data_IF_373190959901
#
_entry.id   IF_373190959901
#
_cell.length_a   1.000
_cell.length_b   1.000
_cell.length_c   1.000
_cell.angle_alpha   90.00
_cell.angle_beta   90.00
_cell.angle_gamma   90.00
#
_symmetry.space_group_name_H-M   'P 1'
#
loop_
_entity.id
_entity.type
_entity.pdbx_description
1 polymer ?
#
# COMPACT_ATOMS: atom_id res chain seq x y z
N UNK A 1 66.20 43.84 -21.62
CA UNK A 1 65.70 43.12 -19.95
C UNK A 1 64.35 42.85 -20.20
N UNK A 2 64.11 41.36 -20.90
CA UNK A 2 62.99 40.90 -20.71
C UNK A 2 62.18 39.68 -20.02
N UNK A 3 61.63 40.13 -18.57
CA UNK A 3 61.39 39.52 -17.52
C UNK A 3 60.27 38.68 -18.08
N UNK A 4 60.75 37.44 -17.52
CA UNK A 4 60.10 35.84 -18.30
C UNK A 4 59.23 35.40 -16.99
N UNK A 5 58.25 35.80 -16.90
CA UNK A 5 57.07 35.18 -15.74
C UNK A 5 56.62 33.47 -15.72
N UNK A 6 57.09 32.61 -14.81
CA UNK A 6 56.81 31.53 -15.25
C UNK A 6 55.39 30.95 -14.33
N UNK A 7 54.20 30.84 -14.95
CA UNK A 7 52.88 30.28 -14.23
C UNK A 7 53.46 29.50 -14.35
N UNK A 8 53.11 28.60 -12.93
CA UNK A 8 53.23 27.25 -12.06
C UNK A 8 52.02 26.96 -11.68
N UNK A 9 51.39 26.18 -13.19
CA UNK A 9 49.94 25.32 -12.48
C UNK A 9 49.87 24.33 -11.55
N UNK A 10 49.39 24.59 -10.17
CA UNK A 10 49.61 23.84 -9.57
C UNK A 10 47.67 22.67 -10.01
N UNK A 11 48.55 21.62 -10.13
CA UNK A 11 47.49 21.08 -10.25
C UNK A 11 47.16 20.02 -9.09
N UNK A 12 45.42 20.57 -8.89
CA UNK A 12 45.27 20.12 -7.32
C UNK A 12 44.61 18.30 -7.73
N UNK A 13 44.93 17.39 -7.43
CA UNK A 13 44.66 16.26 -7.91
C UNK A 13 43.49 15.76 -6.66
N UNK A 14 42.54 15.92 -6.59
CA UNK A 14 41.72 15.72 -5.46
C UNK A 14 41.37 14.31 -5.64
N UNK A 15 41.25 13.15 -4.67
CA UNK A 15 41.24 12.33 -4.55
C UNK A 15 40.07 11.63 -4.81
N UNK A 16 39.60 10.83 -5.65
CA UNK A 16 38.95 10.09 -6.06
C UNK A 16 38.72 8.98 -4.75
N UNK A 17 37.28 9.81 -4.02
CA UNK A 17 37.66 8.43 -3.03
C UNK A 17 36.61 7.40 -4.02
N UNK A 18 37.04 6.43 -3.98
CA UNK A 18 36.88 4.87 -4.62
C UNK A 18 35.46 4.56 -3.73
N UNK A 19 34.09 4.64 -4.47
CA UNK A 19 33.08 4.07 -3.54
C UNK A 19 33.60 2.63 -3.48
N UNK A 20 34.00 2.15 -2.77
CA UNK A 20 33.75 1.21 -2.12
C UNK A 20 32.65 0.06 -2.88
N UNK A 21 33.03 -1.02 -3.78
CA UNK A 21 31.97 -2.03 -3.73
C UNK A 21 31.37 -2.56 -2.79
N UNK A 22 30.15 -2.25 -3.02
CA UNK A 22 29.06 -2.46 -1.81
C UNK A 22 28.73 -3.64 -2.02
N UNK A 23 29.21 -4.89 -1.56
CA UNK A 23 29.25 -6.61 -1.83
C UNK A 23 27.84 -7.07 -1.27
N UNK A 24 26.82 -5.84 -0.58
CA UNK A 24 25.26 -6.41 -0.07
C UNK A 24 24.47 -6.89 -1.24
N UNK A 25 23.77 -7.76 -1.03
CA UNK A 25 22.74 -8.40 -2.02
C UNK A 25 21.35 -7.49 -2.40
N UNK A 26 21.38 -6.86 -1.17
CA UNK A 26 20.02 -5.91 -0.43
C UNK A 26 20.36 -4.38 0.54
N UNK A 27 19.49 -3.80 0.46
CA UNK A 27 19.72 -2.66 1.34
C UNK A 27 19.44 -2.87 2.58
N UNK A 28 19.58 -2.25 3.16
CA UNK A 28 19.41 -2.17 4.68
C UNK A 28 17.75 -2.37 5.08
N UNK A 29 17.46 -1.75 4.66
CA UNK A 29 16.41 -2.24 4.52
C UNK A 29 15.38 -1.35 3.28
N UNK A 30 14.18 -2.62 2.87
CA UNK A 30 13.05 -1.77 1.74
C UNK A 30 12.28 -0.96 2.00
N UNK A 31 11.82 -0.15 3.19
CA UNK A 31 10.93 1.16 3.36
C UNK A 31 11.79 2.40 3.42
N UNK A 32 11.73 3.11 1.97
CA UNK A 32 11.89 4.31 1.95
C UNK A 32 12.18 5.28 3.25
N UNK A 33 11.44 5.65 4.18
CA UNK A 33 11.93 6.52 4.98
C UNK A 33 12.75 6.11 6.02
N UNK A 34 13.21 4.72 5.95
CA UNK A 34 14.49 4.49 7.11
C UNK A 34 15.80 4.35 6.24
N UNK A 35 16.16 3.96 5.39
CA UNK A 35 17.15 4.73 4.25
C UNK A 35 17.51 6.12 3.86
N UNK A 36 19.33 5.99 4.45
CA UNK A 36 19.24 7.49 3.78
C UNK A 36 19.64 7.55 2.13
N UNK A 37 19.60 9.18 1.73
CA UNK A 37 19.55 8.94 0.59
C UNK A 37 21.13 8.71 -0.37
N UNK A 38 21.92 8.33 0.41
CA UNK A 38 23.08 7.73 -0.05
C UNK A 38 22.71 6.82 -0.35
N UNK A 39 22.35 5.61 0.30
CA UNK A 39 21.75 4.17 0.40
C UNK A 39 20.40 4.48 -0.80
N UNK A 40 19.96 4.88 -1.12
CA UNK A 40 18.57 5.27 -1.59
C UNK A 40 18.94 5.42 -3.09
N UNK A 41 20.19 6.05 -3.35
CA UNK A 41 21.09 6.13 -4.82
C UNK A 41 21.95 5.03 -5.15
N UNK A 42 22.30 3.94 -4.24
CA UNK A 42 23.39 2.58 -4.33
C UNK A 42 22.11 1.74 -5.08
N UNK A 43 20.70 2.01 -5.05
CA UNK A 43 19.80 0.58 -4.98
C UNK A 43 19.11 1.38 -6.18
N UNK A 44 18.81 2.52 -6.27
CA UNK A 44 17.52 2.90 -7.45
C UNK A 44 18.38 4.43 -8.37
N UNK A 45 17.79 3.79 -9.29
CA UNK A 45 17.21 3.06 -10.32
C UNK A 45 17.77 1.61 -10.29
N UNK A 46 19.28 1.41 -10.30
CA UNK A 46 19.69 0.37 -11.27
C UNK A 46 20.02 -0.77 -10.78
N UNK A 47 19.28 -1.61 -9.39
CA UNK A 47 19.17 -2.46 -9.18
C UNK A 47 17.72 -2.99 -8.70
N UNK A 48 16.93 -2.05 -7.89
CA UNK A 48 15.28 -1.86 -7.82
C UNK A 48 15.02 0.03 -8.01
N UNK A 49 13.80 -0.84 -9.04
CA UNK A 49 13.01 0.09 -10.03
C UNK A 49 11.39 0.49 -10.22
N UNK A 50 10.99 -0.69 -8.85
CA UNK A 50 9.88 -0.78 -8.17
C UNK A 50 9.61 -0.37 -6.86
N UNK A 51 8.12 0.26 -6.81
CA UNK A 51 8.14 0.72 -5.41
C UNK A 51 6.62 0.16 -5.58
N UNK A 52 6.25 -0.11 -4.23
CA UNK A 52 5.18 -0.58 -3.63
C UNK A 52 4.86 0.86 -3.14
N UNK A 53 3.31 1.29 -3.45
CA UNK A 53 2.82 2.33 -2.09
C UNK A 53 1.49 2.02 -2.12
N UNK A 54 2.15 1.94 0.02
CA UNK A 54 0.51 1.37 0.54
C UNK A 54 -0.56 2.68 0.41
N UNK A 55 -1.58 2.42 0.67
CA UNK A 55 -2.64 3.48 0.42
C UNK A 55 -3.78 3.12 1.56
N UNK A 56 -4.21 3.96 2.14
CA UNK A 56 -5.47 3.66 2.77
C UNK A 56 -6.47 5.12 3.28
N UNK A 57 -6.97 4.59 4.86
CA UNK A 57 -7.67 6.22 5.12
C UNK A 57 -7.62 5.17 6.59
N UNK A 58 -7.85 6.52 7.38
CA UNK A 58 -8.73 6.76 8.88
C UNK A 58 -10.23 6.31 9.15
N UNK A 59 -10.84 5.40 9.40
CA UNK A 59 -12.21 4.76 9.75
C UNK A 59 -12.14 3.73 10.70
N UNK A 60 -13.62 3.99 11.23
CA UNK A 60 -14.19 2.70 12.19
C UNK A 60 -14.13 1.28 11.19
N UNK A 61 -13.57 -0.18 11.93
CA UNK A 61 -13.41 -1.02 11.50
C UNK A 61 -13.78 -2.68 12.67
N UNK A 62 -15.02 -2.05 13.20
CA UNK A 62 -15.67 -2.86 14.33
C UNK A 62 -14.79 -2.40 15.19
N UNK A 63 -14.22 -3.84 15.89
CA UNK A 63 -13.57 -3.89 17.12
C UNK A 63 -11.91 -3.82 16.70
N UNK A 64 -11.42 -4.01 15.16
CA UNK A 64 -10.14 -3.48 15.05
C UNK A 64 -9.36 -1.74 14.98
N UNK A 65 -8.79 -1.82 14.98
CA UNK A 65 -8.14 -0.18 14.88
C UNK A 65 -8.91 0.52 13.48
N UNK A 66 -8.79 1.73 14.08
CA UNK A 66 -9.16 2.86 13.13
C UNK A 66 -7.99 2.95 11.75
N UNK A 67 -6.77 2.46 12.01
CA UNK A 67 -6.16 2.50 10.96
C UNK A 67 -5.94 0.87 9.89
N UNK A 68 -7.38 0.24 9.81
CA UNK A 68 -6.89 -1.33 9.32
C UNK A 68 -6.84 -1.16 8.16
N UNK A 69 -7.14 -0.03 7.31
CA UNK A 69 -7.17 0.63 5.77
C UNK A 69 -5.34 0.79 5.51
N UNK A 70 -4.89 1.32 6.41
CA UNK A 70 -3.32 1.99 6.60
C UNK A 70 -2.35 0.05 6.73
N UNK A 71 -3.33 -0.30 8.09
CA UNK A 71 -1.65 -1.71 8.37
C UNK A 71 -2.11 -2.71 7.41
N UNK A 72 -2.88 -3.07 6.73
CA UNK A 72 -3.07 -4.03 6.30
C UNK A 72 -2.19 -4.32 5.01
N UNK A 73 -2.12 -2.73 4.39
CA UNK A 73 -1.84 -2.65 2.92
C UNK A 73 -0.18 -2.50 3.04
N UNK A 74 0.53 -1.89 4.38
CA UNK A 74 1.43 -1.59 4.77
C UNK A 74 2.23 -2.75 4.87
N UNK A 75 2.01 -4.10 5.64
CA UNK A 75 2.22 -4.90 6.51
C UNK A 75 2.27 -6.00 5.04
N UNK A 76 1.41 -5.86 3.87
CA UNK A 76 1.81 -6.69 2.53
C UNK A 76 2.38 -5.80 1.78
N UNK A 77 2.73 -4.67 1.84
CA UNK A 77 3.47 -4.48 0.94
C UNK A 77 5.41 -4.91 1.85
N UNK A 78 5.18 -4.50 3.13
CA UNK A 78 7.06 -4.67 3.56
C UNK A 78 7.04 -6.06 3.73
N UNK A 79 6.10 -7.32 3.67
CA UNK A 79 6.22 -8.54 3.99
C UNK A 79 6.46 -8.95 2.27
N UNK A 80 5.86 -8.26 0.93
CA UNK A 80 6.41 -9.07 -0.50
C UNK A 80 7.56 -8.17 -0.75
N UNK A 81 7.89 -7.17 -0.32
CA UNK A 81 8.91 -6.21 -0.86
C UNK A 81 10.21 -6.65 -1.47
N UNK A 82 10.88 -7.71 -1.01
CA UNK A 82 11.98 -8.36 -1.45
C UNK A 82 11.70 -9.34 -2.33
N UNK A 83 9.97 -10.52 -2.14
CA UNK A 83 9.75 -10.81 -3.71
C UNK A 83 9.77 -10.54 -4.88
N UNK A 84 8.95 -9.47 -4.48
CA UNK A 84 8.91 -8.27 -5.81
C UNK A 84 9.68 -7.52 -6.17
N UNK A 85 10.97 -7.78 -5.73
CA UNK A 85 12.17 -6.46 -5.93
C UNK A 85 12.00 -5.17 -6.28
N UNK A 86 11.00 -4.47 -4.62
CA UNK A 86 10.21 -3.71 -4.79
C UNK A 86 10.80 -2.57 -3.83
N UNK A 87 10.77 -1.48 -3.59
CA UNK A 87 10.86 -0.45 -2.41
C UNK A 87 9.20 -0.26 -1.77
N UNK A 88 9.47 0.10 -0.70
CA UNK A 88 8.11 0.44 0.35
C UNK A 88 8.10 2.07 0.22
N UNK A 89 6.95 2.50 -0.45
CA UNK A 89 7.08 4.08 0.19
C UNK A 89 6.48 4.27 1.45
N UNK A 90 6.60 5.47 2.11
CA UNK A 90 5.64 5.69 3.24
C UNK A 90 4.35 5.79 2.74
N UNK A 91 3.35 5.42 3.83
CA UNK A 91 1.77 5.26 3.89
C UNK A 91 1.13 6.32 3.07
N UNK A 92 0.49 6.68 2.10
CA UNK A 92 -0.77 7.89 2.51
C UNK A 92 -2.06 7.01 3.11
N UNK A 93 -1.77 7.61 4.90
CA UNK A 93 -2.33 6.95 5.35
C UNK A 93 -3.85 7.93 5.83
N UNK A 94 -4.35 9.21 4.74
CA UNK A 94 -5.29 10.05 4.59
C UNK A 94 -6.22 9.84 3.24
N UNK A 95 -7.43 9.35 3.47
CA UNK A 95 -7.87 9.43 2.41
C UNK A 95 -9.14 9.48 2.61
N UNK A 96 -10.14 9.26 1.64
CA UNK A 96 -11.79 9.73 1.26
C UNK A 96 -12.60 8.67 1.62
N UNK A 97 -12.69 9.00 3.37
CA UNK A 97 -13.97 7.88 4.05
C UNK A 97 -14.66 8.59 3.86
N UNK A 98 -16.45 7.76 3.28
CA UNK A 98 -17.44 7.79 3.21
C UNK A 98 -18.33 7.87 4.29
N UNK A 99 -19.81 7.69 4.19
CA UNK A 99 -20.61 7.13 4.89
C UNK A 99 -20.17 6.95 6.76
N UNK A 100 -19.17 6.60 6.73
CA UNK A 100 -18.40 6.49 8.13
C UNK A 100 -17.66 7.68 8.83
N UNK A 101 -17.40 8.54 7.91
CA UNK A 101 -16.91 9.97 8.37
C UNK A 101 -17.10 10.54 9.60
N UNK A 102 -18.54 9.90 10.03
CA UNK A 102 -18.96 10.88 10.93
C UNK A 102 -18.21 10.03 12.08
N UNK A 103 -18.02 8.94 12.53
CA UNK A 103 -17.64 8.33 13.88
C UNK A 103 -16.23 8.69 14.14
N UNK A 104 -16.54 8.87 15.44
CA UNK A 104 -14.54 9.33 16.06
C UNK A 104 -13.61 8.68 15.70
N UNK A 105 -12.79 9.52 15.36
CA UNK A 105 -10.97 8.91 14.52
C UNK A 105 -11.57 9.26 13.45
N UNK A 106 -12.17 9.05 12.30
CA UNK A 106 -12.71 8.56 11.07
C UNK A 106 -12.22 10.28 10.67
N UNK A 107 -11.25 10.06 9.06
CA UNK A 107 -10.76 10.94 8.44
C UNK A 107 -11.12 11.24 7.30
N UNK A 108 -11.85 12.10 6.61
CA UNK A 108 -12.07 12.24 5.40
C UNK A 108 -11.66 13.19 4.53
N UNK A 109 -10.66 13.33 3.32
CA UNK A 109 -10.64 14.18 2.37
C UNK A 109 -11.15 14.23 1.45
N UNK A 110 -11.43 15.08 0.97
CA UNK A 110 -12.43 15.52 -0.42
C UNK A 110 -12.02 15.09 -1.74
N UNK A 111 -11.94 14.36 -2.59
CA UNK A 111 -11.44 14.34 -3.96
C UNK A 111 -11.07 15.30 -4.88
N UNK A 112 -11.35 16.60 -4.17
CA UNK A 112 -10.49 17.49 -5.28
C UNK A 112 -9.63 17.95 -4.31
N UNK A 113 -8.93 17.66 -3.01
CA UNK A 113 -7.76 17.31 -1.88
C UNK A 113 -6.63 16.23 -2.37
N UNK A 114 -7.78 15.34 -2.29
CA UNK A 114 -7.03 13.57 -2.10
C UNK A 114 -6.51 13.30 -4.02
N UNK A 115 -7.03 13.70 -5.42
CA UNK A 115 -6.49 13.52 -6.24
C UNK A 115 -5.37 13.83 -6.63
N UNK A 116 -4.73 15.53 -6.31
CA UNK A 116 -3.92 16.34 -6.96
C UNK A 116 -2.79 15.66 -5.51
N UNK A 117 -3.13 15.69 -4.50
CA UNK A 117 -1.98 15.20 -3.46
C UNK A 117 -1.72 13.65 -3.66
N UNK A 118 -2.61 12.21 -4.53
CA UNK A 118 -1.89 11.57 -4.71
C UNK A 118 -0.75 11.79 -6.44
N UNK A 119 -1.60 12.21 -6.93
CA UNK A 119 -0.71 12.80 -8.15
C UNK A 119 0.98 13.29 -7.89
N UNK A 120 1.00 14.30 -6.98
CA UNK A 120 2.43 14.51 -6.94
C UNK A 120 3.75 13.59 -6.04
N UNK A 121 2.41 12.80 -5.16
CA UNK A 121 3.35 11.54 -4.58
C UNK A 121 4.17 10.68 -5.82
N UNK A 122 2.94 10.47 -6.57
CA UNK A 122 3.22 9.44 -7.96
C UNK A 122 4.26 9.87 -8.66
N UNK A 123 4.15 11.37 -8.98
CA UNK A 123 5.35 12.48 -9.79
C UNK A 123 6.89 12.44 -9.07
N UNK A 124 6.53 12.08 -7.37
CA UNK A 124 7.42 12.68 -7.21
C UNK A 124 8.09 10.95 -7.10
N UNK A 125 7.43 9.69 -7.43
CA UNK A 125 8.44 8.63 -7.44
C UNK A 125 8.83 8.22 -8.91
N UNK A 126 8.50 9.24 -9.91
CA UNK A 126 8.58 9.32 -11.15
C UNK A 126 10.09 9.61 -11.39
N UNK A 127 10.23 11.10 -10.80
CA UNK A 127 11.48 11.89 -10.22
C UNK A 127 12.48 11.03 -9.62
N UNK A 128 12.22 10.27 -8.98
CA UNK A 128 12.89 9.69 -7.77
C UNK A 128 13.44 8.22 -9.29
N UNK A 129 13.41 7.70 -10.35
CA UNK A 129 13.49 6.84 -10.94
C UNK A 129 12.57 5.62 -11.48
N UNK A 130 11.76 5.46 -10.30
CA UNK A 130 11.16 4.46 -9.99
C UNK A 130 10.25 4.47 -11.60
N UNK A 131 10.25 3.00 -12.09
CA UNK A 131 9.65 2.37 -13.38
C UNK A 131 8.78 1.73 -13.39
N UNK A 132 8.37 1.14 -12.04
CA UNK A 132 6.93 0.34 -11.42
C UNK A 132 6.39 1.35 -10.38
N UNK A 133 5.36 1.48 -10.47
CA UNK A 133 4.68 1.77 -9.27
C UNK A 133 3.43 1.01 -8.79
N UNK A 134 3.25 0.25 -7.58
CA UNK A 134 2.50 -0.24 -7.36
C UNK A 134 1.75 -0.29 -6.03
N UNK A 135 0.38 0.45 -6.45
CA UNK A 135 -0.46 0.96 -5.46
C UNK A 135 -1.27 -0.50 -4.74
N UNK A 136 -0.63 -0.92 -3.32
CA UNK A 136 -1.51 -1.22 -2.65
C UNK A 136 -2.48 -0.56 -1.94
N UNK A 137 -3.49 -1.03 -2.32
CA UNK A 137 -4.83 0.43 -1.61
C UNK A 137 -5.84 -0.82 -0.54
N UNK A 138 -5.60 -0.07 0.23
CA UNK A 138 -6.60 -0.71 1.64
C UNK A 138 -7.88 -0.32 1.69
N UNK A 139 -8.24 0.62 0.92
CA UNK A 139 -9.77 1.33 1.50
C UNK A 139 -10.61 1.61 -0.07
N UNK A 140 -11.63 1.13 0.12
CA UNK A 140 -12.68 1.13 -1.18
C UNK A 140 -13.43 2.75 -1.21
N UNK A 141 -14.91 2.60 -2.18
CA UNK A 141 -15.71 3.76 -2.41
C UNK A 141 -14.55 4.72 -3.61
N UNK A 142 -15.00 5.61 -3.24
CA UNK A 142 -14.65 6.73 -4.01
C UNK A 142 -12.75 6.81 -4.64
N UNK A 143 -12.24 6.91 -3.41
CA UNK A 143 -10.68 5.75 -3.10
C UNK A 143 -10.30 5.28 -4.49
N UNK A 144 -10.95 4.31 -4.97
CA UNK A 144 -10.52 3.09 -5.71
C UNK A 144 -10.62 3.82 -6.76
N UNK A 145 -11.94 4.68 -7.49
CA UNK A 145 -11.81 5.43 -8.29
C UNK A 145 -10.42 6.20 -8.86
N UNK A 146 -10.07 7.11 -8.02
CA UNK A 146 -9.50 8.66 -8.38
C UNK A 146 -7.83 7.72 -7.81
N UNK A 147 -7.43 6.41 -7.44
CA UNK A 147 -6.23 6.16 -7.29
C UNK A 147 -6.26 5.46 -9.08
N UNK A 148 -6.94 4.86 -9.07
CA UNK A 148 -6.81 4.04 -10.88
C UNK A 148 -6.85 5.26 -11.97
N UNK A 149 -7.84 6.78 -11.79
CA UNK A 149 -7.51 7.41 -12.72
C UNK A 149 -6.21 8.21 -12.40
N UNK A 150 -5.21 8.29 -11.12
CA UNK A 150 -4.17 9.13 -10.94
C UNK A 150 -2.90 8.09 -11.87
N UNK A 151 -3.68 6.51 -11.59
CA UNK A 151 -2.03 5.75 -11.86
C UNK A 151 -2.04 5.60 -13.34
N UNK A 152 -3.45 5.92 -14.04
CA UNK A 152 -3.60 5.98 -15.47
C UNK A 152 -2.87 6.96 -16.08
N UNK A 153 -3.20 8.38 -15.48
CA UNK A 153 -2.59 9.99 -15.92
C UNK A 153 -0.78 9.61 -16.04
N UNK A 154 -0.57 8.87 -14.72
CA UNK A 154 0.76 9.04 -14.72
C UNK A 154 1.62 8.13 -15.45
N UNK A 155 1.31 7.02 -15.48
CA UNK A 155 1.65 5.57 -16.78
C UNK A 155 2.02 6.51 -18.03
N UNK A 156 0.54 7.57 -18.49
CA UNK A 156 0.66 8.37 -20.13
C UNK A 156 1.53 8.82 -20.24
N UNK A 157 1.10 10.24 -19.02
CA UNK A 157 3.00 11.51 -19.25
C UNK A 157 3.62 10.69 -19.07
N UNK A 158 4.21 9.58 -18.31
CA UNK A 158 5.85 9.61 -17.91
C UNK A 158 6.10 8.49 -18.49
N UNK A 159 5.66 7.12 -18.95
CA UNK A 159 5.74 5.73 -19.81
C UNK A 159 6.46 5.12 -18.51
N UNK A 160 5.50 5.38 -17.81
CA UNK A 160 5.63 3.65 -16.40
C UNK A 160 4.65 3.10 -15.93
N UNK A 161 5.21 1.97 -15.77
CA UNK A 161 3.80 1.02 -15.28
C UNK A 161 3.54 1.24 -14.09
N UNK A 162 2.26 1.28 -14.15
CA UNK A 162 1.13 1.30 -12.67
C UNK A 162 0.37 0.18 -12.80
N UNK A 163 -0.21 0.17 -11.39
CA UNK A 163 -0.68 -1.53 -10.97
C UNK A 163 -1.11 -1.00 -9.96
N UNK A 164 -2.58 -0.76 -9.63
CA UNK A 164 -3.67 -0.52 -8.59
C UNK A 164 -4.54 -2.02 -7.99
N UNK A 165 -4.21 -2.54 -6.53
CA UNK A 165 -4.54 -3.51 -6.17
C UNK A 165 -5.64 -3.05 -5.46
N UNK A 166 -6.82 -3.54 -5.18
CA UNK A 166 -7.78 -3.27 -3.73
C UNK A 166 -7.36 -4.59 -2.95
N UNK A 167 -6.80 -4.90 -1.91
CA UNK A 167 -6.15 -6.00 -1.46
C UNK A 167 -7.59 -7.19 -1.36
N UNK A 168 -8.39 -6.40 -0.72
CA UNK A 168 -9.39 -7.67 -0.25
C UNK A 168 -10.19 -8.07 -1.30
N UNK A 169 -10.63 -6.69 -2.78
CA UNK A 169 -11.30 -7.68 -3.81
C UNK A 169 -10.08 -8.83 -4.63
N UNK A 170 -8.58 -8.57 -4.13
CA UNK A 170 -7.74 -9.62 -4.87
C UNK A 170 -8.29 -10.62 -4.71
N UNK A 171 -8.27 -11.07 -3.42
CA UNK A 171 -7.88 -11.71 -2.29
C UNK A 171 -9.43 -12.88 -2.02
N UNK A 172 -10.27 -11.99 -2.72
CA UNK A 172 -12.45 -12.80 -2.37
C UNK A 172 -12.21 -13.80 -2.17
N UNK A 173 -11.64 -14.57 -3.58
CA UNK A 173 -11.40 -16.07 -3.47
C UNK A 173 -10.71 -17.09 -2.11
N UNK A 174 -9.68 -16.60 -1.54
CA UNK A 174 -9.09 -16.78 -0.83
C UNK A 174 -9.68 -16.46 1.07
N UNK A 175 -10.55 -15.26 0.92
CA UNK A 175 -11.48 -15.19 1.56
C UNK A 175 -12.31 -15.94 2.04
N UNK A 176 -13.12 -16.94 0.58
CA UNK A 176 -14.22 -17.73 0.94
C UNK A 176 -13.70 -19.41 0.71
N UNK A 177 -12.13 -19.33 0.25
CA UNK A 177 -11.31 -20.63 0.61
C UNK A 177 -11.38 -20.96 1.95
N UNK A 178 -10.80 -19.65 2.56
CA UNK A 178 -10.37 -20.04 4.01
C UNK A 178 -11.51 -19.49 5.39
N UNK A 179 -12.38 -18.96 5.14
CA UNK A 179 -13.81 -18.34 6.00
C UNK A 179 -14.67 -19.23 5.93
N UNK A 180 -15.10 -19.51 4.32
CA UNK A 180 -16.48 -20.30 3.53
C UNK A 180 -17.12 -19.14 4.04
N UNK A 181 -17.00 -17.82 3.25
CA UNK A 181 -17.93 -16.69 3.69
C UNK A 181 -17.65 -15.90 2.65
N UNK A 182 -18.45 -14.48 2.57
CA UNK A 182 -17.54 -13.34 1.70
C UNK A 182 -17.05 -12.62 3.02
N UNK A 183 -16.08 -11.81 2.75
CA UNK A 183 -15.77 -10.67 3.80
C UNK A 183 -16.73 -9.55 3.22
N UNK A 184 -16.53 -8.48 4.25
CA UNK A 184 -17.16 -7.10 4.03
C UNK A 184 -16.11 -6.09 5.02
N UNK A 185 -16.70 -4.65 4.77
CA UNK A 185 -15.85 -4.07 5.68
C UNK A 185 -16.18 -4.64 7.07
N UNK A 186 -15.32 -4.08 8.06
CA UNK A 186 -15.16 -4.94 9.09
C UNK A 186 -15.62 -6.03 9.70
N UNK A 187 -15.51 -7.09 8.28
CA UNK A 187 -15.84 -8.36 8.40
C UNK A 187 -14.87 -9.05 8.83
N UNK A 188 -14.96 -10.38 8.84
CA UNK A 188 -13.65 -11.62 9.21
C UNK A 188 -12.64 -11.40 8.29
N UNK A 189 -12.59 -11.29 7.06
CA UNK A 189 -11.05 -10.87 6.07
C UNK A 189 -10.56 -10.12 6.56
N UNK A 190 -11.01 -8.86 6.97
CA UNK A 190 -10.49 -7.52 7.59
C UNK A 190 -9.82 -7.83 9.13
N UNK A 191 -10.76 -7.96 9.85
CA UNK A 191 -10.31 -8.23 11.09
C UNK A 191 -9.27 -9.69 11.52
N UNK A 192 -9.37 -10.37 10.61
CA UNK A 192 -8.41 -11.56 10.67
C UNK A 192 -6.89 -11.37 10.29
N UNK A 193 -7.03 -10.36 8.99
CA UNK A 193 -5.84 -9.69 8.39
C UNK A 193 -5.07 -9.45 10.09
N UNK A 194 -6.08 -8.10 9.87
CA UNK A 194 -5.44 -6.98 11.42
C UNK A 194 -4.68 -8.42 12.44
N UNK A 195 -5.44 -9.25 12.73
CA UNK A 195 -5.28 -9.93 13.79
C UNK A 195 -3.94 -10.99 13.61
N UNK A 196 -3.95 -11.58 12.59
CA UNK A 196 -2.44 -11.81 11.83
C UNK A 196 -1.72 -11.10 11.67
N UNK A 197 -1.22 -9.63 11.40
CA UNK A 197 -0.01 -8.57 11.89
C UNK A 197 -0.11 -8.39 13.12
N UNK A 198 -0.94 -8.13 14.00
CA UNK A 198 -0.74 -7.85 15.50
C UNK A 198 -1.92 -7.66 16.45
N UNK A 199 -2.48 -8.80 17.16
CA UNK A 199 -3.60 -9.20 17.93
C UNK A 199 -3.96 -8.56 19.00
N UNK A 200 -3.00 -7.34 18.83
CA UNK A 200 -3.35 -6.19 20.45
C UNK A 200 -4.43 -5.11 19.53
N UNK A 201 -4.72 -4.98 18.01
CA UNK A 201 -4.66 -4.34 17.28
C UNK A 201 -6.25 -4.51 17.29
N UNK A 202 -6.59 -5.41 18.16
CA UNK A 202 -8.21 -6.10 17.78
C UNK A 202 -8.80 -6.26 19.68
N UNK A 203 -9.91 -5.13 19.45
CA UNK A 203 -10.42 -5.47 20.99
C UNK A 203 -11.76 -6.46 21.26
N UNK A 204 -11.22 -7.56 20.54
CA UNK A 204 -12.47 -8.68 21.01
C UNK A 204 -13.63 -8.34 22.16
N UNK A 205 -13.22 -8.11 22.81
CA UNK A 205 -14.37 -7.59 24.19
C UNK A 205 -15.43 -6.86 23.61
N UNK A 206 -15.20 -6.37 22.80
CA UNK A 206 -15.84 -5.06 22.30
C UNK A 206 -17.23 -5.36 21.21
N UNK A 207 -16.91 -7.04 21.08
CA UNK A 207 -17.65 -7.37 19.64
C UNK A 207 -18.99 -7.62 20.10
N UNK A 208 -19.63 -6.79 19.03
CA UNK A 208 -21.40 -7.51 19.87
C UNK A 208 -22.23 -6.94 18.53
N UNK A 209 -23.03 -8.29 18.37
CA UNK A 209 -23.92 -8.25 17.04
C UNK A 209 -25.05 -7.44 16.81
N UNK A 210 -25.55 -6.53 18.09
CA UNK A 210 -26.53 -5.66 17.87
C UNK A 210 -26.01 -4.30 17.03
N UNK A 211 -24.70 -4.34 17.16
CA UNK A 211 -23.89 -3.24 16.49
C UNK A 211 -23.78 -3.06 14.96
N UNK A 212 -24.16 -4.74 14.55
CA UNK A 212 -23.60 -5.22 13.33
C UNK A 212 -24.73 -4.88 12.06
N UNK A 213 -24.84 -4.38 11.19
CA UNK A 213 -25.55 -3.68 9.88
C UNK A 213 -24.94 -4.40 8.68
N UNK A 214 -25.79 -5.35 8.24
CA UNK A 214 -25.76 -5.54 6.65
C UNK A 214 -25.49 -4.84 6.12
N UNK A 215 -24.55 -4.59 4.85
CA UNK A 215 -24.91 -4.18 3.58
C UNK A 215 -25.63 -3.96 3.03
N UNK A 216 -26.47 -2.53 2.51
CA UNK A 216 -27.92 -2.60 1.42
C UNK A 216 -27.80 -3.83 0.52
N UNK A 217 -28.19 -4.74 -0.13
CA UNK A 217 -28.33 -5.22 -1.47
C UNK A 217 -28.73 -4.80 -2.78
N UNK A 218 -27.74 -4.72 -3.61
CA UNK A 218 -27.80 -3.89 -5.11
C UNK A 218 -27.92 -2.71 -4.59
N UNK A 219 -26.84 -1.68 -3.73
CA UNK A 219 -27.21 -0.44 -3.15
C UNK A 219 -28.83 -0.24 -2.70
N UNK A 220 -29.57 -0.95 -2.44
CA UNK A 220 -31.20 -0.53 -2.82
C UNK A 220 -31.48 0.63 -1.35
N UNK A 221 -30.53 1.01 -0.39
CA UNK A 221 -30.38 2.10 0.34
C UNK A 221 -29.17 2.65 0.47
N UNK A 222 -28.91 4.13 1.14
CA UNK A 222 -27.73 4.69 2.00
C UNK A 222 -28.21 5.36 3.25
N UNK A 223 -27.27 5.11 4.07
CA UNK A 223 -27.62 6.36 5.31
C UNK A 223 -25.96 7.14 5.43
N UNK A 224 -26.25 8.48 5.91
CA UNK A 224 -24.95 8.96 5.96
C UNK A 224 -25.28 9.88 7.56
N UNK A 225 -24.79 9.66 8.42
CA UNK A 225 -23.57 8.58 8.86
C UNK A 225 -24.53 7.12 8.56
N UNK A 226 -23.62 5.93 8.27
CA UNK A 226 -23.82 4.65 8.27
C UNK A 226 -24.31 4.39 9.57
N UNK A 227 -25.53 3.06 9.97
CA UNK A 227 -26.01 3.31 11.50
C UNK A 227 -25.04 2.13 12.13
N UNK A 228 -24.02 1.92 11.75
CA UNK A 228 -23.31 0.88 12.49
C UNK A 228 -21.76 1.32 12.24
N UNK A 229 -20.80 0.67 13.74
CA UNK A 229 -19.13 0.34 13.53
C UNK A 229 -19.04 -1.29 12.66
N UNK A 230 -19.74 -1.61 12.77
CA UNK A 230 -19.64 -3.16 11.91
C UNK A 230 -20.67 -3.37 10.96
N UNK A 231 -20.25 -3.09 9.90
CA UNK A 231 -20.46 -3.60 8.69
C UNK A 231 -19.94 -4.85 7.52
N UNK A 232 -21.31 -5.64 7.45
CA UNK A 232 -21.09 -6.49 7.04
C UNK A 232 -21.44 -7.17 5.69
N UNK A 233 -20.87 -7.78 4.60
CA UNK A 233 -21.02 -7.49 3.42
C UNK A 233 -22.11 -8.42 2.62
N UNK A 234 -22.89 -9.21 3.55
CA UNK A 234 -24.13 -10.20 3.51
C UNK A 234 -24.88 -9.97 4.52
N UNK A 235 -26.33 -10.28 5.48
CA UNK A 235 -26.17 -10.53 6.30
C UNK A 235 -26.66 -12.00 6.66
N UNK A 236 -25.91 -12.65 7.74
CA UNK A 236 -25.50 -13.26 8.51
C UNK A 236 -24.01 -14.06 7.74
N UNK A 237 -23.16 -13.06 7.15
CA UNK A 237 -21.77 -13.22 6.31
C UNK A 237 -21.06 -12.32 7.16
N UNK A 238 -19.52 -12.86 6.98
CA UNK A 238 -18.86 -11.76 7.48
C UNK A 238 -18.72 -11.41 9.31
N UNK A 239 -19.05 -12.52 9.65
CA UNK A 239 -18.95 -12.13 11.16
C UNK A 239 -17.59 -12.74 11.95
N UNK A 240 -16.98 -11.61 12.86
CA UNK A 240 -15.82 -12.04 13.11
C UNK A 240 -15.77 -13.35 14.00
N UNK A 241 -14.57 -14.38 13.77
CA UNK A 241 -14.51 -15.34 14.96
C UNK A 241 -13.19 -15.78 15.67
N UNK A 242 -12.56 -14.70 15.24
CA UNK A 242 -11.08 -14.52 16.32
C UNK A 242 -10.25 -15.73 16.29
N UNK A 243 -10.37 -16.67 15.01
CA UNK A 243 -9.40 -17.47 14.85
C UNK A 243 -7.79 -17.36 14.17
N UNK A 244 -7.21 -17.59 15.48
CA UNK A 244 -5.90 -16.54 15.10
C UNK A 244 -5.21 -17.86 13.60
N UNK A 245 -5.41 -19.04 13.94
CA UNK A 245 -4.80 -19.85 13.09
C UNK A 245 -5.38 -19.79 11.52
N UNK A 246 -6.55 -19.31 11.11
CA UNK A 246 -6.99 -18.64 10.06
C UNK A 246 -6.63 -17.78 9.73
N UNK A 247 -6.60 -16.55 10.76
CA UNK A 247 -6.08 -15.11 10.63
C UNK A 247 -4.78 -15.58 9.76
N UNK A 248 -3.52 -16.48 10.39
CA UNK A 248 -2.68 -16.42 9.88
C UNK A 248 -2.62 -17.48 8.66
N UNK A 249 -3.29 -18.00 8.52
CA UNK A 249 -3.70 -19.15 7.16
C UNK A 249 -4.01 -18.15 5.60
N UNK A 250 -4.95 -17.35 6.44
CA UNK A 250 -5.23 -16.14 5.14
C UNK A 250 -3.93 -14.67 4.75
N UNK A 251 -3.64 -14.12 5.87
CA UNK A 251 -2.51 -13.57 5.86
C UNK A 251 -1.32 -14.53 4.61
N UNK A 252 -1.07 -15.39 4.84
CA UNK A 252 0.26 -16.20 4.80
C UNK A 252 -0.53 -15.94 2.84
N UNK A 253 -1.59 -16.79 2.76
CA UNK A 253 -1.86 -17.12 1.13
C UNK A 253 -2.37 -16.00 0.18
N UNK A 254 -2.75 -14.80 1.19
CA UNK A 254 -3.11 -13.31 0.18
C UNK A 254 -1.94 -12.64 0.10
N UNK A 255 -0.71 -12.46 0.68
CA UNK A 255 0.61 -11.83 0.73
C UNK A 255 1.12 -13.09 -0.08
N UNK A 256 1.16 -14.59 -0.31
CA UNK A 256 1.71 -15.41 -1.39
C UNK A 256 1.57 -15.35 -3.00
N UNK A 257 -0.20 -14.92 -2.88
CA UNK A 257 -1.08 -14.85 -4.27
C UNK A 257 -0.37 -13.42 -4.45
N UNK A 258 -0.23 -12.15 -3.78
CA UNK A 258 0.02 -11.10 -3.98
C UNK A 258 1.26 -11.11 -4.64
N UNK A 259 2.48 -11.32 -4.08
CA UNK A 259 3.71 -11.26 -4.55
C UNK A 259 3.79 -12.21 -5.74
N UNK A 260 2.92 -13.54 -6.00
CA UNK A 260 3.15 -14.00 -7.05
C UNK A 260 2.13 -13.46 -8.36
N UNK A 261 1.93 -13.09 -8.47
CA UNK A 261 0.93 -11.86 -9.29
C UNK A 261 1.67 -10.83 -9.60
N UNK A 262 2.02 -9.84 -9.07
CA UNK A 262 3.10 -9.09 -9.24
C UNK A 262 4.03 -9.52 -10.09
N UNK A 263 4.93 -10.13 -9.74
CA UNK A 263 5.83 -10.90 -10.29
C UNK A 263 5.40 -11.04 -11.75
N UNK A 264 4.55 -11.93 -11.83
CA UNK A 264 3.98 -12.62 -13.18
C UNK A 264 3.55 -10.95 -14.03
N UNK A 265 3.16 -9.87 -13.69
CA UNK A 265 2.43 -8.97 -14.20
C UNK A 265 3.93 -8.39 -14.96
N UNK A 266 4.67 -7.97 -13.93
CA UNK A 266 6.00 -7.20 -13.97
C UNK A 266 6.70 -8.19 -15.21
N UNK A 267 6.54 -9.84 -15.09
CA UNK A 267 7.28 -10.37 -16.62
C UNK A 267 6.37 -10.44 -17.79
N UNK A 268 5.28 -10.18 -17.94
CA UNK A 268 4.50 -9.64 -18.74
C UNK A 268 4.90 -8.53 -19.58
N UNK A 269 4.71 -7.23 -19.04
CA UNK A 269 5.11 -6.17 -19.21
C UNK A 269 6.95 -6.30 -19.68
N UNK A 270 7.96 -6.69 -19.25
CA UNK A 270 8.80 -6.96 -19.82
C UNK A 270 9.15 -7.85 -20.95
N UNK A 271 8.37 -8.65 -21.27
CA UNK A 271 7.92 -9.41 -22.57
C UNK A 271 7.44 -8.95 -23.96
N UNK A 272 6.63 -7.38 -23.27
CA UNK A 272 6.18 -7.11 -24.08
C UNK A 272 6.75 -5.79 -24.84
N UNK A 273 7.96 -5.58 -23.71
CA UNK A 273 8.72 -4.37 -24.20
C UNK A 273 8.10 -2.89 -23.74
N UNK A 274 7.64 -3.47 -22.78
CA UNK A 274 7.07 -2.43 -21.73
C UNK A 274 7.41 -1.57 -20.91
#
# INVERSE_FOLDING_TARGET
MKNLHYFVLFCLAFPIVGIADDDRSDPSTREMDRINWMEFQEWIPTKIDTVLLPTGTLEPHGVANNGADNTAPFAISSTIAKRTNAMVAPTLAYGMTGSLAAYPGAFKMSADVYKPFVKEILEGLVKNKFKTIIIINGHGGGQTAVLKDVATEIANEHGVRTLVINWWSFAADITQEVFKENGGHAGWNENAFIQAIDPSLIHQDRYNDDLATASPANNSWSATPFPSSIVLYQEGQGYVKFDQKKADEYYKKVTDKMASFIVEIKSKWDKAGL
#
